data_IF_049043926033
#
_entry.id   IF_049043926033
#
_cell.length_a   1.000
_cell.length_b   1.000
_cell.length_c   1.000
_cell.angle_alpha   90.00
_cell.angle_beta   90.00
_cell.angle_gamma   90.00
#
_symmetry.space_group_name_H-M   'P 1'
#
loop_
_entity.id
_entity.type
_entity.pdbx_description
1 polymer ?
#
# COMPACT_ATOMS: atom_id res chain seq x y z
N UNK A 1 -14.15 -45.59 15.51
CA UNK A 1 -14.36 -45.25 14.21
C UNK A 1 -14.00 -43.37 14.60
N UNK A 2 -14.49 -43.11 15.52
CA UNK A 2 -14.00 -41.37 15.92
C UNK A 2 -12.68 -41.18 15.81
N UNK A 3 -11.99 -42.22 16.58
CA UNK A 3 -10.19 -42.03 16.85
C UNK A 3 -9.48 -42.07 15.38
N UNK A 4 -10.21 -42.75 14.07
CA UNK A 4 -9.59 -42.59 13.10
C UNK A 4 -9.63 -41.53 12.23
N UNK A 5 -11.01 -40.63 12.81
CA UNK A 5 -11.39 -39.24 12.21
C UNK A 5 -10.61 -38.49 12.42
N UNK A 6 -10.32 -38.43 14.12
CA UNK A 6 -9.19 -37.36 14.61
C UNK A 6 -7.81 -37.51 14.10
N UNK A 7 -7.64 -38.93 13.68
CA UNK A 7 -6.03 -38.47 13.19
C UNK A 7 -6.17 -38.20 11.83
N UNK A 8 -7.39 -38.64 11.10
CA UNK A 8 -7.42 -38.15 9.83
C UNK A 8 -6.78 -36.57 9.67
N UNK A 9 -8.27 -35.82 10.77
CA UNK A 9 -8.10 -34.24 10.57
C UNK A 9 -6.41 -33.95 11.15
N UNK A 10 -6.00 -34.31 12.02
CA UNK A 10 -4.55 -34.01 12.69
C UNK A 10 -3.74 -33.80 11.80
N UNK A 11 -3.49 -34.28 10.79
CA UNK A 11 -2.83 -34.57 9.68
C UNK A 11 -2.91 -33.73 8.45
N UNK A 12 -4.32 -33.53 8.65
CA UNK A 12 -4.73 -32.24 6.92
C UNK A 12 -5.09 -30.94 7.70
N UNK A 13 -4.79 -30.58 8.69
CA UNK A 13 -4.34 -29.36 9.45
C UNK A 13 -3.47 -28.52 9.20
N UNK A 14 -1.99 -28.96 9.13
CA UNK A 14 -0.99 -28.09 8.62
C UNK A 14 -0.66 -28.08 7.39
N UNK A 15 -1.10 -28.85 6.32
CA UNK A 15 -1.76 -28.63 4.96
C UNK A 15 -2.74 -27.74 4.38
N UNK A 16 -4.03 -27.63 5.31
CA UNK A 16 -5.22 -26.34 4.77
C UNK A 16 -4.04 -25.17 4.77
N UNK A 17 -4.00 -24.75 5.85
CA UNK A 17 -2.90 -23.61 6.72
C UNK A 17 -2.01 -23.15 5.22
N UNK A 18 -1.07 -23.97 5.11
CA UNK A 18 -0.44 -23.62 3.92
C UNK A 18 -0.99 -22.95 2.76
N UNK A 19 -1.82 -23.25 2.38
CA UNK A 19 -2.88 -22.76 1.34
C UNK A 19 -4.03 -21.44 1.56
N UNK A 20 -4.13 -21.39 2.67
CA UNK A 20 -4.72 -19.96 3.22
C UNK A 20 -3.38 -19.29 3.14
N UNK A 21 -2.78 -19.53 3.70
CA UNK A 21 -1.64 -18.14 3.69
C UNK A 21 -1.37 -17.85 2.69
N UNK A 22 -0.93 -18.29 1.22
CA UNK A 22 -0.34 -18.36 0.16
C UNK A 22 -1.53 -17.60 -0.41
N UNK A 23 -2.73 -17.82 -0.53
CA UNK A 23 -3.47 -17.25 -0.62
C UNK A 23 -3.78 -15.99 -0.23
N UNK A 24 -3.63 -15.18 1.38
CA UNK A 24 -3.31 -13.96 1.80
C UNK A 24 -2.45 -13.71 1.27
N UNK A 25 -1.52 -13.53 1.09
CA UNK A 25 -0.11 -12.69 0.40
C UNK A 25 -0.34 -12.67 -0.83
N UNK A 26 -0.93 -13.18 -1.70
CA UNK A 26 -1.40 -12.89 -3.01
C UNK A 26 -2.39 -11.81 -2.49
N UNK A 27 -3.76 -12.05 -2.29
CA UNK A 27 -4.54 -11.06 -1.80
C UNK A 27 -4.06 -9.65 -1.26
N UNK A 28 -3.12 -9.79 -0.36
CA UNK A 28 -2.09 -8.45 -0.11
C UNK A 28 -1.99 -7.29 -1.16
N UNK A 29 -1.15 -8.80 -2.27
CA UNK A 29 -0.51 -8.14 -3.54
C UNK A 29 -1.34 -7.03 -4.12
N UNK A 30 -2.58 -7.95 -4.47
CA UNK A 30 -3.66 -7.36 -5.15
C UNK A 30 -4.00 -6.50 -4.76
N UNK A 31 -4.31 -5.95 -3.48
CA UNK A 31 -4.74 -5.01 -2.33
C UNK A 31 -3.92 -3.90 -2.87
N UNK A 32 -2.97 -3.82 -2.52
CA UNK A 32 -1.40 -2.93 -3.03
C UNK A 32 -1.50 -2.79 -4.04
N UNK A 33 -1.76 -3.82 -5.33
CA UNK A 33 -2.11 -2.58 -6.97
C UNK A 33 -3.03 -2.23 -6.70
N UNK A 34 -4.27 -2.49 -6.54
CA UNK A 34 -5.10 -1.91 -6.69
C UNK A 34 -5.45 -0.45 -6.04
N UNK A 35 -4.85 -0.64 -4.76
CA UNK A 35 -4.56 0.94 -4.22
C UNK A 35 -3.26 2.11 -4.94
N UNK A 36 -2.39 1.45 -5.25
CA UNK A 36 -1.66 1.87 -6.47
C UNK A 36 -2.40 2.54 -7.82
N UNK A 37 -3.51 1.65 -8.00
CA UNK A 37 -3.74 1.59 -9.73
C UNK A 37 -5.02 2.92 -9.35
N UNK A 38 -5.79 3.36 -8.17
CA UNK A 38 -6.60 4.04 -7.25
C UNK A 38 -5.43 5.23 -7.55
N UNK A 39 -4.62 5.35 -6.58
CA UNK A 39 -3.64 6.56 -5.92
C UNK A 39 -3.71 7.44 -7.99
N UNK A 40 -3.20 6.66 -8.38
CA UNK A 40 -3.18 7.14 -10.01
C UNK A 40 -4.35 7.76 -10.31
N UNK A 41 -5.37 7.13 -10.41
CA UNK A 41 -6.34 7.43 -11.35
C UNK A 41 -6.69 8.71 -10.40
N UNK A 42 -6.31 8.75 -9.11
CA UNK A 42 -6.85 9.84 -8.11
C UNK A 42 -6.14 10.91 -8.62
N UNK A 43 -4.40 11.15 -9.27
CA UNK A 43 -3.37 11.81 -9.70
C UNK A 43 -4.03 12.38 -10.83
N UNK A 44 -4.68 11.87 -11.59
CA UNK A 44 -4.77 12.09 -12.68
C UNK A 44 -6.28 12.75 -12.61
N UNK A 45 -7.52 12.78 -12.00
CA UNK A 45 -8.21 13.04 -12.27
C UNK A 45 -8.42 14.30 -11.24
N UNK A 46 -7.79 14.23 -10.24
CA UNK A 46 -7.53 15.75 -9.29
C UNK A 46 -6.42 16.44 -9.91
N UNK A 47 -5.67 16.01 -10.87
CA UNK A 47 -4.74 17.18 -10.96
C UNK A 47 -3.07 17.60 -10.12
N UNK A 48 -3.48 16.32 -9.04
CA UNK A 48 -2.78 17.22 -7.74
C UNK A 48 -2.12 15.75 -7.64
N UNK A 49 -0.77 15.51 -6.93
CA UNK A 49 0.08 14.14 -6.47
C UNK A 49 -0.47 14.02 -5.22
N UNK A 50 -0.39 12.05 -5.64
CA UNK A 50 -1.16 11.63 -4.88
C UNK A 50 0.66 11.06 -3.97
N UNK A 51 0.17 10.37 -2.98
CA UNK A 51 1.37 9.58 -2.56
C UNK A 51 0.97 8.22 -1.44
N UNK A 52 1.53 7.29 -1.84
CA UNK A 52 1.48 5.98 -1.12
C UNK A 52 2.35 5.56 -0.10
N UNK A 53 2.11 5.54 1.30
CA UNK A 53 3.09 5.19 2.10
C UNK A 53 2.72 3.91 3.00
N UNK A 54 3.59 3.10 3.68
CA UNK A 54 3.50 1.90 4.57
C UNK A 54 4.26 2.07 5.68
N UNK A 55 3.82 1.17 6.67
CA UNK A 55 4.45 1.22 7.75
C UNK A 55 5.60 -0.03 7.60
N UNK A 56 7.03 0.06 7.32
CA UNK A 56 8.09 -0.72 7.59
C UNK A 56 8.02 -1.77 8.45
N UNK A 57 7.73 -3.01 8.46
CA UNK A 57 7.60 -4.32 9.18
C UNK A 57 6.69 -4.22 9.35
N UNK A 58 5.53 -3.37 9.04
CA UNK A 58 4.04 -3.49 9.84
C UNK A 58 2.91 -4.28 8.55
N UNK A 59 1.78 -3.93 8.73
CA UNK A 59 0.71 -4.08 8.19
C UNK A 59 -0.34 -3.09 7.14
N UNK A 60 0.39 -1.51 8.02
CA UNK A 60 -0.60 -0.65 7.13
C UNK A 60 0.04 0.68 6.32
N UNK A 61 -1.11 0.55 5.35
CA UNK A 61 -0.49 1.83 3.93
C UNK A 61 -1.43 2.91 4.36
N UNK A 62 -1.35 3.92 3.54
CA UNK A 62 -2.20 5.03 3.46
C UNK A 62 -1.69 5.48 2.16
N UNK A 63 -3.04 6.52 2.06
CA UNK A 63 -2.62 7.16 0.21
C UNK A 63 -3.14 8.22 0.33
N UNK A 64 -2.30 9.01 0.63
CA UNK A 64 -2.61 10.95 0.80
C UNK A 64 -2.28 11.77 -0.59
N UNK A 65 -3.02 13.01 -0.08
CA UNK A 65 -2.79 13.65 -1.31
C UNK A 65 -1.96 14.48 -0.84
N UNK A 66 -0.91 15.17 -1.92
CA UNK A 66 -0.03 16.25 -1.38
C UNK A 66 -1.20 17.60 -1.50
N UNK A 67 -1.12 18.43 0.12
CA UNK A 67 -1.27 19.64 -0.04
C UNK A 67 -0.17 20.24 -0.54
N UNK A 68 0.00 21.05 -1.58
CA UNK A 68 0.21 22.35 -1.80
C UNK A 68 0.29 23.54 -0.80
N UNK A 69 1.33 23.56 -0.50
CA UNK A 69 1.08 25.13 1.10
C UNK A 69 0.06 26.30 0.89
N UNK A 70 -0.53 25.99 -0.22
CA UNK A 70 -1.58 27.17 -0.41
C UNK A 70 -3.29 26.92 0.02
N UNK A 71 -2.70 27.27 1.38
CA UNK A 71 -4.39 27.93 1.62
C UNK A 71 -5.38 28.38 1.11
N UNK A 72 -5.80 27.91 0.11
CA UNK A 72 -7.05 28.85 -0.45
C UNK A 72 -7.98 28.34 0.66
N UNK A 73 -8.77 29.29 1.12
CA UNK A 73 -9.71 29.49 2.11
C UNK A 73 -10.82 29.73 0.81
N UNK A 74 -10.80 28.75 0.20
CA UNK A 74 -12.23 28.68 -0.71
C UNK A 74 -13.10 27.24 -0.85
N UNK A 75 -13.20 26.95 1.38
CA UNK A 75 -14.19 26.09 1.22
C UNK A 75 -15.60 26.86 1.84
N UNK A 76 -16.34 28.09 0.42
CA UNK A 76 -17.50 28.24 0.31
C UNK A 76 -17.75 27.91 -1.41
N UNK A 77 -18.67 27.27 -1.50
CA UNK A 77 -19.56 26.93 -2.34
C UNK A 77 -19.51 25.85 -3.08
N UNK A 78 -20.11 24.96 -2.70
CA UNK A 78 -21.47 23.64 -3.09
C UNK A 78 -22.31 23.73 -1.97
N UNK A 79 -23.69 24.49 -1.93
CA UNK A 79 -24.74 23.95 -1.47
C UNK A 79 -25.25 23.65 -2.52
N UNK A 80 -25.20 22.09 -2.28
CA UNK A 80 -26.32 21.27 -3.38
C UNK A 80 -26.52 20.12 -2.78
N UNK A 81 -28.14 20.01 -1.55
CA UNK A 81 -28.48 19.01 -0.93
C UNK A 81 -28.52 17.63 -2.19
N UNK A 82 -27.76 17.08 -2.05
CA UNK A 82 -27.76 15.35 -2.06
C UNK A 82 -27.68 14.65 -1.24
N UNK A 83 -29.13 13.98 -0.79
CA UNK A 83 -29.32 13.39 0.48
C UNK A 83 -28.90 12.30 0.31
N UNK A 84 -27.70 11.70 0.80
CA UNK A 84 -27.29 10.44 1.56
C UNK A 84 -26.26 10.90 2.39
N UNK A 85 -27.00 11.01 3.88
CA UNK A 85 -25.94 11.01 4.90
C UNK A 85 -25.72 10.25 5.51
N UNK A 86 -24.33 9.52 5.36
CA UNK A 86 -23.32 8.97 6.33
C UNK A 86 -22.30 10.04 6.48
N UNK A 87 -22.25 10.38 7.24
CA UNK A 87 -21.36 12.24 7.80
C UNK A 87 -20.70 11.51 8.91
N UNK A 88 -19.79 10.89 8.81
CA UNK A 88 -19.16 10.22 9.96
C UNK A 88 -18.06 11.82 9.87
N UNK A 89 -18.26 12.95 10.41
CA UNK A 89 -16.98 13.89 10.34
C UNK A 89 -16.17 13.34 11.03
N UNK A 90 -15.46 11.86 10.79
CA UNK A 90 -13.93 12.12 11.06
C UNK A 90 -13.05 13.36 10.31
N UNK A 91 -12.35 13.61 11.42
CA UNK A 91 -11.36 14.70 11.41
C UNK A 91 -10.91 14.50 10.04
N UNK A 92 -10.14 15.39 9.04
CA UNK A 92 -9.58 14.62 8.08
C UNK A 92 -7.96 14.74 8.99
N UNK A 93 -7.90 13.47 9.45
CA UNK A 93 -5.95 12.75 9.58
C UNK A 93 -5.37 13.69 8.49
N UNK A 94 -4.27 14.35 8.90
CA UNK A 94 -3.24 14.76 7.91
C UNK A 94 -2.69 13.27 7.30
N UNK A 95 -2.93 12.09 7.27
CA UNK A 95 -2.82 11.10 7.10
C UNK A 95 -4.43 10.05 6.28
N UNK A 96 -4.12 10.28 4.87
CA UNK A 96 -5.46 9.69 4.09
C UNK A 96 -5.94 8.67 5.12
N UNK A 97 -7.08 7.96 4.79
CA UNK A 97 -7.51 7.08 5.36
C UNK A 97 -6.75 5.71 5.22
N UNK A 98 -6.06 5.34 6.36
CA UNK A 98 -5.22 4.33 6.70
C UNK A 98 -5.68 3.25 5.89
N UNK A 99 -5.02 1.97 5.60
CA UNK A 99 -5.65 0.43 5.83
C UNK A 99 -5.07 -0.32 6.14
N UNK A 100 -4.99 -1.68 6.28
CA UNK A 100 -4.43 -2.87 6.53
C UNK A 100 -4.62 -4.00 5.49
N UNK A 101 -3.52 -4.39 5.23
CA UNK A 101 -3.15 -6.11 4.94
C UNK A 101 -3.93 -6.81 5.44
N UNK A 102 -4.24 -7.76 4.56
CA UNK A 102 -4.59 -9.19 5.42
C UNK A 102 -3.72 -9.60 6.41
N UNK A 103 -4.54 -10.08 7.63
CA UNK A 103 -3.88 -10.41 8.67
C UNK A 103 -2.61 -11.55 8.74
N UNK A 104 -1.25 -11.59 9.05
CA UNK A 104 -0.26 -12.19 8.81
C UNK A 104 0.52 -11.61 7.66
N UNK A 105 0.05 -10.72 6.93
CA UNK A 105 1.04 -10.35 5.84
C UNK A 105 1.55 -9.12 6.46
N UNK A 106 3.16 -8.60 6.05
CA UNK A 106 3.52 -7.63 6.14
C UNK A 106 4.45 -7.05 5.51
N UNK A 107 4.71 -5.57 5.30
CA UNK A 107 5.72 -5.09 4.23
C UNK A 107 7.05 -5.10 4.71
N UNK A 108 8.02 -6.00 4.12
CA UNK A 108 9.14 -5.84 4.69
C UNK A 108 10.21 -4.71 4.03
N UNK A 109 9.90 -4.44 3.13
CA UNK A 109 10.50 -2.87 2.48
C UNK A 109 10.28 -2.67 1.09
N UNK A 110 11.24 -1.57 0.81
CA UNK A 110 10.37 -1.28 -0.64
C UNK A 110 12.12 -0.77 -1.27
N UNK A 111 12.19 -0.73 -2.43
CA UNK A 111 13.37 0.06 -3.11
C UNK A 111 12.71 1.07 -3.70
N UNK A 112 13.12 2.70 -3.53
CA UNK A 112 12.22 3.47 -4.57
C UNK A 112 13.88 3.66 -5.25
N UNK A 113 13.33 4.06 -6.57
CA UNK A 113 14.82 4.43 -7.46
C UNK A 113 14.20 6.11 -7.28
N UNK A 114 15.11 6.56 -6.79
CA UNK A 114 15.11 8.19 -6.59
C UNK A 114 14.97 8.58 -8.22
N UNK A 115 14.00 9.45 -8.58
CA UNK A 115 13.99 10.43 -9.65
C UNK A 115 14.00 11.83 -9.15
N UNK A 116 14.99 12.07 -9.71
CA UNK A 116 15.04 14.03 -9.68
C UNK A 116 13.45 14.29 -9.92
N UNK A 117 13.29 14.18 -10.19
CA UNK A 117 11.32 15.03 -10.09
C UNK A 117 11.07 14.76 -8.56
N UNK A 118 11.01 13.31 -8.26
CA UNK A 118 10.77 12.94 -6.44
C UNK A 118 11.91 13.81 -5.81
N UNK A 119 12.99 13.88 -6.04
CA UNK A 119 13.98 14.67 -5.11
C UNK A 119 13.75 16.30 -5.22
N UNK A 120 13.54 16.68 -6.35
CA UNK A 120 12.38 18.05 -6.38
C UNK A 120 11.22 18.35 -5.09
N UNK A 121 10.90 16.96 -5.36
CA UNK A 121 9.31 17.29 -4.49
C UNK A 121 9.67 17.18 -3.51
N UNK A 122 10.44 16.10 -3.08
CA UNK A 122 11.25 15.92 -2.11
C UNK A 122 11.49 16.90 -0.91
N UNK A 123 12.29 17.83 -1.88
CA UNK A 123 13.08 19.20 -0.88
C UNK A 123 11.41 20.41 -1.08
N UNK A 124 11.19 20.63 -1.71
CA UNK A 124 9.63 21.00 -0.98
C UNK A 124 9.08 20.90 -0.42
N UNK A 125 8.63 19.13 -0.29
CA UNK A 125 8.05 18.56 0.91
C UNK A 125 9.08 18.74 2.68
N UNK A 126 9.77 19.02 2.51
CA UNK A 126 10.91 19.30 3.71
C UNK A 126 10.29 20.35 5.16
N UNK A 127 9.40 20.46 4.37
CA UNK A 127 8.56 21.59 5.36
C UNK A 127 7.18 20.43 5.65
N UNK A 128 7.10 19.11 5.02
CA UNK A 128 5.95 18.34 5.93
C UNK A 128 6.68 17.84 6.74
N UNK A 129 6.54 17.69 8.16
CA UNK A 129 7.15 17.35 9.33
C UNK A 129 6.62 15.90 9.53
N UNK A 130 7.34 15.27 9.87
CA UNK A 130 7.51 14.16 10.26
C UNK A 130 6.78 12.79 9.51
N UNK A 131 7.76 12.18 8.72
CA UNK A 131 7.75 11.01 8.66
C UNK A 131 8.04 10.66 10.07
N UNK A 132 6.40 10.41 10.91
CA UNK A 132 6.18 9.49 11.97
C UNK A 132 7.11 8.57 11.78
N UNK A 133 7.57 8.46 12.59
CA UNK A 133 8.95 7.20 12.97
C UNK A 133 7.80 6.04 12.42
N UNK A 134 8.47 5.09 11.41
CA UNK A 134 7.79 3.70 11.18
C UNK A 134 7.13 4.06 9.77
N UNK A 135 6.98 5.13 8.86
CA UNK A 135 6.63 5.23 7.77
C UNK A 135 7.57 5.08 6.39
N UNK A 136 7.36 4.38 5.20
CA UNK A 136 8.81 4.42 4.26
C UNK A 136 8.69 5.68 3.90
N UNK A 137 9.81 5.51 2.98
CA UNK A 137 10.00 6.44 1.68
C UNK A 137 8.72 6.58 0.69
N UNK A 138 8.27 7.80 0.62
CA UNK A 138 6.77 8.09 0.12
C UNK A 138 6.98 7.52 -1.79
N UNK A 139 5.98 6.56 -2.09
CA UNK A 139 5.91 6.81 -3.65
C UNK A 139 4.99 7.68 -4.33
N UNK A 140 5.33 8.43 -5.22
CA UNK A 140 4.56 9.55 -5.85
C UNK A 140 4.05 8.96 -7.05
N UNK A 141 3.06 9.08 -6.90
CA UNK A 141 1.29 9.45 -8.56
C UNK A 141 1.60 10.68 -9.25
N UNK A 142 1.75 11.14 -9.71
CA UNK A 142 1.81 12.45 -10.81
C UNK A 142 0.61 12.70 -11.56
N UNK A 143 0.16 13.83 -11.65
CA UNK A 143 -1.20 14.13 -12.97
C UNK A 143 -1.04 13.96 -13.94
N UNK A 144 0.36 13.98 -14.70
CA UNK A 144 0.62 12.93 -15.87
C UNK A 144 0.51 11.54 -16.26
N UNK A 145 0.11 10.77 -14.96
CA UNK A 145 0.17 9.68 -15.22
C UNK A 145 1.32 9.13 -15.01
N UNK A 146 2.68 9.56 -14.76
CA UNK A 146 3.79 8.89 -14.43
C UNK A 146 3.91 8.39 -12.62
N UNK A 147 4.59 7.66 -12.69
CA UNK A 147 5.19 7.49 -11.13
C UNK A 147 6.40 7.54 -10.31
N UNK A 148 6.72 7.14 -9.20
CA UNK A 148 8.09 6.98 -9.01
C UNK A 148 8.29 5.53 -9.42
N UNK A 149 9.21 5.19 -9.87
CA UNK A 149 9.98 3.31 -10.09
C UNK A 149 9.98 2.88 -8.59
N UNK A 150 9.36 1.81 -8.06
CA UNK A 150 9.31 1.01 -7.13
C UNK A 150 9.31 -0.04 -7.05
N UNK A 151 10.29 -1.34 -6.00
CA UNK A 151 10.05 -2.06 -5.81
C UNK A 151 9.79 -2.66 -4.53
N UNK A 152 8.01 -2.94 -4.07
CA UNK A 152 8.06 -3.63 -3.14
C UNK A 152 7.88 -5.17 -2.74
N UNK A 153 8.00 -5.36 -1.67
CA UNK A 153 8.17 -6.88 -0.90
C UNK A 153 6.87 -7.09 0.38
N UNK A 154 6.12 -7.67 0.01
CA UNK A 154 5.42 -8.35 1.14
C UNK A 154 6.15 -9.96 1.49
N UNK A 155 6.05 -10.11 2.64
CA UNK A 155 5.89 -11.39 3.95
C UNK A 155 4.72 -12.16 4.15
N UNK A 156 4.53 -13.36 4.31
CA UNK A 156 3.80 -13.66 5.22
C UNK A 156 4.61 -14.29 6.43
N UNK A 157 3.55 -14.84 7.35
CA UNK A 157 4.28 -15.68 8.54
C UNK A 157 5.31 -16.48 8.71
N UNK A 158 5.55 -17.38 7.85
CA UNK A 158 6.47 -18.13 7.09
C UNK A 158 7.87 -17.74 6.02
N UNK A 159 7.71 -16.23 5.97
CA UNK A 159 9.13 -16.42 4.98
C UNK A 159 8.97 -15.96 3.64
N UNK A 160 7.31 -16.61 3.33
CA UNK A 160 7.60 -16.92 2.19
C UNK A 160 6.97 -14.85 1.34
N UNK A 161 7.84 -14.66 0.35
CA UNK A 161 7.81 -13.31 -0.19
C UNK A 161 6.80 -12.99 -1.65
N UNK A 162 6.11 -12.16 -1.82
CA UNK A 162 5.87 -11.85 -2.85
C UNK A 162 6.04 -10.24 -3.51
N UNK A 163 6.78 -9.82 -4.97
CA UNK A 163 7.24 -8.83 -5.09
C UNK A 163 6.19 -8.29 -5.88
N UNK A 164 6.58 -6.67 -5.71
CA UNK A 164 5.27 -5.44 -6.71
C UNK A 164 6.31 -4.84 -7.27
N UNK A 165 6.40 -4.57 -8.52
CA UNK A 165 6.84 -3.42 -9.33
C UNK A 165 6.49 -2.67 -9.61
N UNK A 166 6.73 -1.49 -9.30
CA UNK A 166 6.20 -0.01 -10.26
C UNK A 166 6.88 0.22 -11.06
N UNK A 167 6.55 0.51 -12.20
CA UNK A 167 7.44 1.29 -13.59
C UNK A 167 6.59 2.85 -13.29
N UNK A 168 7.92 3.79 -13.36
CA UNK A 168 7.24 4.89 -13.06
C UNK A 168 7.22 5.50 -14.63
N UNK A 169 7.50 5.27 -14.98
CA UNK A 169 6.88 5.71 -16.94
C UNK A 169 5.42 5.92 -17.38
N UNK A 170 5.30 4.66 -17.09
CA UNK A 170 4.14 4.04 -17.80
C UNK A 170 2.66 3.66 -16.55
N UNK A 171 3.20 3.71 -15.06
CA UNK A 171 2.50 3.35 -14.00
C UNK A 171 2.15 1.99 -14.13
N UNK A 172 2.66 1.06 -14.92
CA UNK A 172 2.24 -0.24 -14.61
C UNK A 172 2.55 -1.33 -13.52
N UNK A 173 1.67 -2.25 -12.85
CA UNK A 173 2.05 -2.79 -11.70
C UNK A 173 2.16 -4.40 -12.43
N UNK A 174 3.07 -5.07 -11.93
CA UNK A 174 4.15 -5.83 -12.19
C UNK A 174 3.37 -6.82 -10.76
N UNK A 175 2.91 -7.56 -10.58
CA UNK A 175 3.13 -8.62 -9.29
C UNK A 175 3.94 -10.02 -9.77
N UNK A 176 4.63 -10.46 -9.11
CA UNK A 176 6.03 -11.31 -8.99
C UNK A 176 4.98 -12.92 -8.77
N UNK A 177 5.64 -13.98 -8.81
CA UNK A 177 5.46 -15.28 -8.10
C UNK A 177 5.37 -15.10 -6.43
N UNK A 178 5.08 -15.71 -5.86
CA UNK A 178 5.34 -16.18 -4.28
C UNK A 178 6.58 -17.16 -4.47
N UNK A 179 7.69 -16.45 -3.59
CA UNK A 179 8.57 -17.15 -3.32
C UNK A 179 9.06 -18.07 -1.99
N UNK A 180 9.54 -18.84 -2.16
CA UNK A 180 9.85 -19.57 -0.94
C UNK A 180 10.77 -18.72 0.13
N UNK A 181 10.97 -18.97 1.51
CA UNK A 181 11.83 -18.23 2.34
C UNK A 181 13.29 -19.25 1.29
N UNK A 182 14.28 -18.36 1.26
CA UNK A 182 15.75 -18.34 1.28
C UNK A 182 16.15 -19.50 2.18
N UNK A 183 16.16 -20.48 1.76
CA UNK A 183 17.09 -21.29 3.28
C UNK A 183 18.25 -21.28 2.75
N UNK A 184 18.32 -20.38 3.92
CA UNK A 184 20.16 -20.20 4.05
C UNK A 184 21.27 -20.96 3.42
N UNK A 185 22.05 -21.32 2.44
CA UNK A 185 23.25 -21.98 2.03
C UNK A 185 23.82 -21.92 3.67
N UNK A 186 23.97 -22.91 4.52
CA UNK A 186 25.40 -23.31 5.62
C UNK A 186 26.11 -22.50 5.33
#
# INVERSE_FOLDING_TARGET
MLAVLAIIASLAWPTLNRAFETQRLRKAADLVRAAWGRARVKALSTGRIHIFQYTVDGDRYAIQQRSTGEVTVDAAVDDLPTGFADASYENPTPFGKERQLPEGVTFVGSETVSDTRAEMVAAEANQFQSLEQGWSEPIFFYPDGTTSTARLVLKNQRDRTIELTLRGLTGVVTVGDVQAPEEGLP
#
